data_IF_220896341058
#
_entry.id   IF_220896341058
#
_cell.length_a   1.000
_cell.length_b   1.000
_cell.length_c   1.000
_cell.angle_alpha   90.00
_cell.angle_beta   90.00
_cell.angle_gamma   90.00
#
_symmetry.space_group_name_H-M   'P 1'
#
loop_
_entity.id
_entity.type
_entity.pdbx_description
1 polymer ?
#
# COMPACT_ATOMS: atom_id res chain seq x y z
N UNK A 1 1.87 -37.28 15.54
CA UNK A 1 2.75 -37.56 14.90
C UNK A 1 2.91 -35.40 14.47
N UNK A 2 3.56 -35.27 16.23
CA UNK A 2 3.76 -34.43 16.79
C UNK A 2 4.83 -33.93 17.40
N UNK A 3 6.14 -33.93 16.37
CA UNK A 3 7.53 -33.71 17.13
C UNK A 3 8.15 -32.61 16.31
N UNK A 4 7.54 -31.81 14.96
CA UNK A 4 8.21 -31.03 14.44
C UNK A 4 8.19 -29.80 14.82
N UNK A 5 7.04 -29.52 15.56
CA UNK A 5 7.01 -27.62 15.78
C UNK A 5 6.52 -27.96 16.77
N UNK A 6 6.65 -27.80 17.89
CA UNK A 6 6.35 -27.59 19.55
C UNK A 6 5.49 -26.35 19.44
N UNK A 7 4.33 -26.31 20.19
CA UNK A 7 3.48 -24.82 20.60
C UNK A 7 2.44 -24.81 19.04
N UNK A 8 2.47 -25.71 17.79
CA UNK A 8 2.30 -25.51 16.35
C UNK A 8 0.23 -26.36 16.63
N UNK A 9 -0.57 -25.73 17.09
CA UNK A 9 -2.26 -26.23 16.29
C UNK A 9 -3.13 -25.88 15.05
N UNK A 10 -3.13 -27.10 15.15
CA UNK A 10 -4.61 -26.53 13.66
C UNK A 10 -5.98 -26.42 14.59
N UNK A 11 -6.73 -25.60 13.70
CA UNK A 11 -8.07 -25.75 14.32
C UNK A 11 -9.27 -25.18 12.90
N UNK A 12 -10.45 -26.12 13.09
CA UNK A 12 -11.28 -25.76 12.26
C UNK A 12 -12.22 -24.19 12.21
N UNK A 13 -12.18 -23.23 11.69
CA UNK A 13 -13.42 -22.27 11.43
C UNK A 13 -14.83 -23.13 11.66
N UNK A 14 -15.51 -21.73 11.93
CA UNK A 14 -16.85 -22.30 11.94
C UNK A 14 -17.15 -22.10 10.47
N UNK A 15 -16.85 -21.93 9.45
CA UNK A 15 -16.63 -22.19 7.95
C UNK A 15 -15.85 -23.00 7.46
N UNK A 16 -15.69 -23.99 8.52
CA UNK A 16 -15.09 -25.99 7.59
C UNK A 16 -13.57 -25.33 7.37
N UNK A 17 -13.05 -24.11 7.23
CA UNK A 17 -11.24 -24.12 6.97
C UNK A 17 -11.04 -24.02 8.07
N UNK A 18 -9.27 -25.11 7.68
CA UNK A 18 -8.55 -25.40 8.41
C UNK A 18 -7.39 -24.21 8.99
N UNK A 19 -7.73 -23.78 10.15
CA UNK A 19 -6.28 -22.55 10.58
C UNK A 19 -5.12 -23.19 11.11
N UNK A 20 -3.72 -23.07 11.30
CA UNK A 20 -2.89 -23.05 12.07
C UNK A 20 -2.40 -21.71 13.22
N UNK A 21 -2.11 -21.82 14.64
CA UNK A 21 -1.54 -21.30 15.06
C UNK A 21 -0.79 -21.70 15.99
N UNK A 22 -0.02 -20.95 16.58
CA UNK A 22 0.98 -20.87 17.37
C UNK A 22 0.50 -20.69 18.70
N UNK A 23 0.75 -21.52 19.79
CA UNK A 23 0.52 -21.44 21.34
C UNK A 23 1.07 -21.30 21.89
N UNK A 24 1.59 -20.17 23.11
CA UNK A 24 2.24 -20.94 24.37
C UNK A 24 1.37 -20.68 25.51
N UNK A 25 1.97 -20.15 26.96
CA UNK A 25 1.06 -20.06 27.74
C UNK A 25 0.70 -18.26 27.97
N UNK A 26 1.66 -17.60 27.41
CA UNK A 26 1.31 -16.55 27.08
C UNK A 26 0.36 -15.63 25.47
N UNK A 27 0.60 -15.92 24.66
CA UNK A 27 0.79 -15.58 23.31
C UNK A 27 -0.06 -16.61 22.51
N UNK A 28 -1.07 -16.72 21.70
CA UNK A 28 -1.67 -17.05 20.63
C UNK A 28 -1.31 -16.36 19.28
N UNK A 29 -0.58 -16.98 18.26
CA UNK A 29 -0.66 -16.47 16.97
C UNK A 29 -1.20 -16.88 15.89
N UNK A 30 -1.94 -16.83 15.02
CA UNK A 30 -2.10 -17.16 13.91
C UNK A 30 -0.74 -17.53 12.69
N UNK A 31 -1.02 -18.39 12.16
CA UNK A 31 0.18 -18.95 11.18
C UNK A 31 -0.42 -19.57 10.36
N UNK A 32 0.74 -19.31 8.92
CA UNK A 32 0.30 -19.98 7.78
C UNK A 32 0.14 -21.62 8.15
N UNK A 33 -0.27 -22.64 6.78
CA UNK A 33 -0.14 -23.98 7.21
C UNK A 33 1.29 -24.26 6.63
N UNK A 34 1.93 -25.27 7.48
CA UNK A 34 2.91 -25.75 7.34
C UNK A 34 3.66 -26.03 6.09
N UNK A 35 2.53 -26.00 5.10
CA UNK A 35 3.16 -26.53 3.75
C UNK A 35 2.93 -25.20 2.91
N UNK A 36 2.90 -24.10 3.23
CA UNK A 36 2.72 -22.48 2.62
C UNK A 36 3.90 -21.67 2.95
N UNK A 37 4.39 -21.40 1.74
CA UNK A 37 5.64 -20.49 1.76
C UNK A 37 5.42 -19.20 3.00
N UNK A 38 6.43 -19.03 3.88
CA UNK A 38 6.47 -18.24 4.86
C UNK A 38 6.31 -18.90 6.14
N UNK A 39 5.65 -19.95 6.63
CA UNK A 39 5.93 -20.80 7.57
C UNK A 39 6.91 -20.79 8.16
N UNK A 40 7.83 -21.21 7.49
CA UNK A 40 9.16 -21.77 8.59
C UNK A 40 9.97 -19.93 9.05
N UNK A 41 9.35 -18.53 8.77
CA UNK A 41 10.34 -17.53 8.86
C UNK A 41 9.13 -16.99 10.18
N UNK A 42 8.10 -17.28 9.70
CA UNK A 42 6.59 -16.84 10.48
C UNK A 42 6.34 -17.84 11.87
N UNK A 43 6.60 -18.63 11.81
CA UNK A 43 7.06 -19.57 12.91
C UNK A 43 8.27 -19.57 13.93
N UNK A 44 9.24 -19.44 13.03
CA UNK A 44 10.77 -19.25 14.14
C UNK A 44 10.49 -17.59 14.85
N UNK A 45 9.82 -16.60 14.17
CA UNK A 45 9.38 -15.64 14.47
C UNK A 45 8.76 -15.51 15.77
N UNK A 46 7.53 -16.48 15.68
CA UNK A 46 6.29 -16.68 16.65
C UNK A 46 7.09 -17.42 17.99
N UNK A 47 8.67 -18.37 17.46
CA UNK A 47 9.34 -19.06 18.43
C UNK A 47 10.15 -17.98 19.20
N UNK A 48 11.15 -17.10 18.84
CA UNK A 48 11.32 -16.11 19.20
C UNK A 48 10.91 -14.90 20.01
N UNK A 49 9.59 -14.51 19.44
CA UNK A 49 9.10 -13.53 20.00
C UNK A 49 9.01 -12.08 18.92
N UNK A 50 9.80 -12.42 17.90
CA UNK A 50 9.84 -11.24 17.21
C UNK A 50 8.86 -10.78 16.37
N UNK A 51 8.50 -9.70 15.99
CA UNK A 51 7.40 -9.09 15.03
C UNK A 51 7.99 -9.72 13.60
N UNK A 52 7.28 -10.42 13.19
CA UNK A 52 7.54 -9.93 11.42
C UNK A 52 7.25 -9.03 11.09
N UNK A 53 8.34 -8.52 10.22
CA UNK A 53 8.23 -7.14 9.53
C UNK A 53 7.44 -7.23 8.65
N UNK A 54 6.27 -6.41 8.50
CA UNK A 54 5.04 -6.59 7.36
C UNK A 54 6.22 -5.90 5.95
N UNK A 55 6.16 -6.48 4.90
CA UNK A 55 6.70 -5.68 3.69
C UNK A 55 5.97 -4.49 3.55
N UNK A 56 7.39 -3.38 3.03
CA UNK A 56 7.11 -2.20 3.20
C UNK A 56 5.67 -2.53 1.61
N UNK A 57 4.24 -1.61 2.13
CA UNK A 57 3.48 -1.18 0.97
C UNK A 57 4.24 -0.36 0.39
N UNK A 58 4.65 -0.51 -1.09
CA UNK A 58 5.09 0.25 -2.09
C UNK A 58 4.15 0.81 -2.81
N UNK A 59 3.83 2.34 -3.21
CA UNK A 59 2.86 3.26 -3.46
C UNK A 59 3.70 2.50 -5.38
N UNK A 60 2.87 2.29 -6.41
CA UNK A 60 3.05 2.43 -7.31
C UNK A 60 3.10 3.19 -8.40
N UNK A 61 3.97 3.42 -9.03
CA UNK A 61 4.46 4.67 -9.58
C UNK A 61 3.68 5.00 -11.01
N UNK A 62 3.15 6.17 -10.46
CA UNK A 62 1.60 6.73 -11.15
C UNK A 62 0.54 6.48 -10.66
N UNK A 63 0.67 5.69 -9.58
CA UNK A 63 -0.90 5.56 -8.82
C UNK A 63 -0.94 6.72 -8.10
N UNK A 64 -2.90 7.16 -7.92
CA UNK A 64 -3.08 8.71 -7.66
C UNK A 64 -4.56 8.35 -7.49
N UNK A 65 -4.88 9.01 -6.05
CA UNK A 65 -6.12 8.56 -5.56
C UNK A 65 -7.29 9.08 -6.10
N UNK A 66 -8.24 8.45 -6.25
CA UNK A 66 -9.63 9.13 -6.88
C UNK A 66 -10.12 10.15 -6.69
N UNK A 67 -10.03 11.05 -7.98
CA UNK A 67 -10.68 12.39 -7.17
C UNK A 67 -9.79 13.35 -6.47
N UNK A 68 -8.35 13.10 -7.14
CA UNK A 68 -7.26 14.12 -6.75
C UNK A 68 -6.43 15.14 -7.90
N UNK A 69 -5.56 15.99 -7.54
CA UNK A 69 -4.94 16.72 -8.07
C UNK A 69 -4.14 15.39 -8.79
N UNK A 70 -3.56 13.84 -8.60
CA UNK A 70 -3.07 13.09 -9.14
C UNK A 70 -3.82 12.61 -10.20
N UNK A 71 -5.06 12.39 -9.82
CA UNK A 71 -6.16 11.61 -10.51
C UNK A 71 -6.72 12.88 -11.78
N UNK A 72 -6.44 13.65 -11.44
CA UNK A 72 -7.01 15.08 -12.57
C UNK A 72 -5.36 15.12 -13.92
N UNK A 73 -4.23 15.06 -13.01
CA UNK A 73 -3.24 14.75 -14.41
C UNK A 73 -2.74 13.58 -14.79
N UNK A 74 -3.11 12.47 -14.15
CA UNK A 74 -3.45 11.07 -15.04
C UNK A 74 -4.89 11.30 -16.32
N UNK A 75 -5.89 12.09 -16.25
CA UNK A 75 -6.44 12.86 -16.72
C UNK A 75 -6.03 13.24 -18.16
N UNK A 76 -5.07 14.58 -17.50
CA UNK A 76 -4.75 15.14 -18.91
C UNK A 76 -3.66 14.51 -19.62
N UNK A 77 -2.52 13.53 -19.30
CA UNK A 77 -1.72 13.24 -20.00
C UNK A 77 -2.55 11.87 -21.05
N UNK A 78 -3.95 11.70 -21.10
CA UNK A 78 -5.23 11.20 -22.03
C UNK A 78 -5.69 12.05 -22.63
N UNK A 79 -5.38 13.77 -22.45
CA UNK A 79 -6.35 14.61 -23.84
C UNK A 79 -5.63 14.44 -25.03
N UNK A 80 -6.54 14.95 -25.56
CA UNK A 80 -6.42 14.98 -27.35
C UNK A 80 -5.27 15.98 -27.29
N UNK A 81 -5.42 17.46 -26.74
CA UNK A 81 -4.31 18.04 -26.46
C UNK A 81 -3.38 18.31 -25.82
N UNK A 82 -3.10 17.17 -25.48
CA UNK A 82 -1.77 16.85 -24.55
C UNK A 82 -1.05 15.92 -25.87
N UNK A 83 -1.21 14.86 -25.93
CA UNK A 83 -1.14 14.19 -26.98
C UNK A 83 -0.85 14.67 -28.42
N UNK A 84 -1.36 15.50 -28.73
CA UNK A 84 -1.06 16.58 -29.46
C UNK A 84 -0.02 17.33 -29.33
N UNK A 85 0.82 17.99 -28.30
CA UNK A 85 2.18 18.44 -27.76
C UNK A 85 3.22 17.56 -28.38
N UNK A 86 4.57 18.46 -28.65
CA UNK A 86 5.52 18.05 -29.01
C UNK A 86 6.23 17.19 -27.77
N UNK A 87 7.11 15.76 -27.63
CA UNK A 87 8.07 15.61 -26.78
C UNK A 87 8.63 16.84 -26.02
N UNK A 88 9.61 17.57 -26.27
CA UNK A 88 10.20 18.47 -25.27
C UNK A 88 8.90 18.69 -24.14
N UNK A 89 7.70 19.57 -24.88
CA UNK A 89 6.68 20.11 -24.10
C UNK A 89 6.15 19.18 -22.98
N UNK A 90 5.74 17.63 -23.95
CA UNK A 90 5.22 16.70 -23.05
C UNK A 90 6.24 16.80 -21.63
N UNK A 91 7.58 16.24 -21.95
CA UNK A 91 8.47 16.43 -20.79
C UNK A 91 8.73 17.67 -20.21
N UNK A 92 8.46 18.50 -20.34
CA UNK A 92 8.87 20.04 -19.59
C UNK A 92 7.70 20.15 -18.65
N UNK A 93 6.73 20.12 -19.22
CA UNK A 93 5.40 20.18 -18.79
C UNK A 93 5.11 18.72 -17.36
N UNK A 94 5.03 17.95 -17.65
CA UNK A 94 5.08 16.49 -16.96
C UNK A 94 6.52 17.15 -15.90
N UNK A 95 7.18 17.33 -16.00
CA UNK A 95 8.57 17.89 -14.92
C UNK A 95 7.83 18.69 -13.59
N UNK A 96 7.40 20.44 -14.60
CA UNK A 96 6.74 21.09 -13.75
C UNK A 96 5.48 20.71 -13.15
N UNK A 97 4.83 19.60 -13.28
CA UNK A 97 3.39 19.49 -12.51
C UNK A 97 3.93 18.33 -11.65
N UNK A 98 4.60 17.85 -11.78
CA UNK A 98 5.34 16.60 -11.20
C UNK A 98 6.17 17.20 -9.74
N UNK A 99 7.01 18.38 -10.18
CA UNK A 99 7.35 18.70 -9.00
C UNK A 99 6.30 19.81 -8.05
N UNK A 100 5.20 20.17 -8.66
CA UNK A 100 3.99 21.23 -7.66
C UNK A 100 3.28 19.58 -7.19
N UNK A 101 2.90 18.91 -7.74
CA UNK A 101 2.05 17.73 -7.07
C UNK A 101 2.99 17.25 -6.06
N UNK A 102 4.44 17.36 -5.51
CA UNK A 102 5.31 16.94 -4.67
C UNK A 102 5.55 17.60 -3.96
N UNK A 103 5.12 18.92 -4.00
CA UNK A 103 5.16 20.04 -2.50
C UNK A 103 4.00 19.84 -1.85
N UNK A 104 4.24 19.96 -0.54
CA UNK A 104 3.48 19.96 0.70
C UNK A 104 2.27 21.17 0.12
N UNK A 105 1.11 21.13 1.07
CA UNK A 105 0.25 22.06 1.01
C UNK A 105 0.30 23.08 2.33
N UNK A 106 0.79 22.54 3.12
CA UNK A 106 1.16 23.19 4.19
C UNK A 106 2.57 22.81 5.23
N UNK A 107 3.54 23.58 5.33
CA UNK A 107 5.04 22.64 5.36
C UNK A 107 5.58 22.05 6.66
N UNK A 108 4.10 22.36 7.46
CA UNK A 108 4.51 21.08 8.85
C UNK A 108 3.07 19.95 8.86
N UNK A 109 2.68 19.84 7.71
CA UNK A 109 1.44 18.78 7.16
C UNK A 109 2.24 17.75 6.08
N UNK A 110 1.45 16.98 6.40
CA UNK A 110 2.56 15.75 5.19
C UNK A 110 1.54 15.19 3.91
N UNK A 111 0.02 16.61 3.99
CA UNK A 111 -0.37 16.69 2.91
C UNK A 111 -0.10 16.91 1.75
N UNK A 112 0.36 16.44 0.81
CA UNK A 112 0.98 17.35 -0.92
C UNK A 112 -0.04 17.46 -1.73
N UNK A 113 0.26 18.14 -2.33
CA UNK A 113 -0.65 18.77 -3.24
C UNK A 113 -1.40 17.46 -4.11
N UNK A 114 -0.63 16.16 -5.12
CA UNK A 114 -1.19 15.29 -5.27
C UNK A 114 -2.29 14.73 -4.90
N UNK A 115 -2.31 13.99 -3.43
CA UNK A 115 -3.00 13.77 -2.69
C UNK A 115 -4.62 14.91 -1.97
N UNK A 116 -4.65 15.96 -2.51
CA UNK A 116 -5.27 16.79 -2.28
C UNK A 116 -7.23 16.70 -3.14
N UNK A 117 -8.14 16.41 -2.54
CA UNK A 117 -9.73 16.23 -3.21
C UNK A 117 -9.95 17.20 -4.03
N UNK A 118 -10.20 17.22 -5.09
CA UNK A 118 -11.01 18.08 -6.08
C UNK A 118 -12.46 18.15 -6.08
N UNK A 119 -12.80 17.36 -5.91
CA UNK A 119 -14.10 17.35 -5.79
C UNK A 119 -14.71 18.63 -5.05
N UNK A 120 -14.41 19.18 -4.13
CA UNK A 120 -14.51 20.33 -3.43
C UNK A 120 -13.95 21.86 -3.84
N UNK A 121 -13.41 21.79 -4.76
CA UNK A 121 -12.64 22.74 -5.47
C UNK A 121 -14.13 23.76 -6.02
N UNK A 122 -14.34 25.01 -5.43
CA UNK A 122 -15.22 25.73 -5.71
C UNK A 122 -14.27 26.67 -7.34
N UNK A 123 -14.98 27.00 -8.13
CA UNK A 123 -14.33 28.30 -8.72
C UNK A 123 -14.95 29.66 -7.60
N UNK A 124 -14.39 30.45 -6.96
CA UNK A 124 -14.76 31.42 -6.51
C UNK A 124 -13.50 32.19 -8.01
N UNK A 125 -14.83 32.85 -8.54
CA UNK A 125 -13.93 33.93 -9.60
C UNK A 125 -12.91 35.19 -9.05
N UNK A 126 -12.05 34.89 -9.85
CA UNK A 126 -11.03 36.20 -9.44
C UNK A 126 -11.16 37.20 -10.96
#
# INVERSE_FOLDING_TARGET
MTDKHPGLSSYTDRHGKVRWRYRTKERVLSLPAPNQAGFKEAYQAAVEGRKVPKAPVVRMPGAALPGTFGAAFQRLKISVKWLALDEASKRKNSRLIEEFLELRVVPDHPLIWRDVAVKNLRRIHI
#
